data_IF_603054455566
#
_entry.id   IF_603054455566
#
_cell.length_a   1.000
_cell.length_b   1.000
_cell.length_c   1.000
_cell.angle_alpha   90.00
_cell.angle_beta   90.00
_cell.angle_gamma   90.00
#
_symmetry.space_group_name_H-M   'P 1'
#
loop_
_entity.id
_entity.type
_entity.pdbx_description
1 polymer ?
#
# COMPACT_ATOMS: atom_id res chain seq x y z
N UNK A 1 -8.19 -9.55 -25.52
CA UNK A 1 -8.16 -8.71 -24.52
C UNK A 1 -8.22 -6.60 -25.59
N UNK A 2 -8.89 -6.25 -25.16
CA UNK A 2 -9.12 -5.31 -25.72
C UNK A 2 -7.88 -3.92 -25.75
N UNK A 3 -7.35 -3.49 -26.70
CA UNK A 3 -5.69 -2.99 -26.20
C UNK A 3 -5.74 -1.34 -25.95
N UNK A 4 -7.49 -0.88 -26.52
CA UNK A 4 -7.65 0.26 -25.66
C UNK A 4 -7.75 0.26 -24.28
N UNK A 5 -8.42 -0.94 -23.38
CA UNK A 5 -8.25 -1.31 -22.12
C UNK A 5 -6.91 -1.51 -21.48
N UNK A 6 -6.23 -1.96 -22.28
CA UNK A 6 -4.88 -2.28 -21.87
C UNK A 6 -4.16 -0.68 -21.92
N UNK A 7 -3.92 -0.03 -22.78
CA UNK A 7 -3.60 0.95 -22.87
C UNK A 7 -3.51 2.36 -21.27
N UNK A 8 -5.03 1.83 -21.47
CA UNK A 8 -5.83 2.82 -20.46
C UNK A 8 -5.51 2.06 -19.10
N UNK A 9 -4.84 1.03 -18.34
CA UNK A 9 -4.51 0.42 -17.81
C UNK A 9 -3.10 0.54 -17.22
N UNK A 10 -2.35 0.93 -18.38
CA UNK A 10 -0.77 1.06 -18.47
C UNK A 10 -0.69 2.28 -17.68
N UNK A 11 -1.39 3.07 -18.54
CA UNK A 11 -1.50 5.15 -18.05
C UNK A 11 -2.13 5.35 -16.73
N UNK A 12 -2.84 4.19 -16.17
CA UNK A 12 -3.11 4.46 -14.80
C UNK A 12 -2.34 3.95 -13.70
N UNK A 13 -1.53 2.50 -14.19
CA UNK A 13 -0.36 2.34 -13.43
C UNK A 13 0.76 3.58 -13.26
N UNK A 14 0.69 4.57 -14.32
CA UNK A 14 1.66 5.18 -14.51
C UNK A 14 1.75 6.37 -13.76
N UNK A 15 0.45 6.98 -14.10
CA UNK A 15 0.03 7.60 -13.05
C UNK A 15 -0.04 7.94 -11.39
N UNK A 16 -0.26 6.49 -11.07
CA UNK A 16 -0.35 5.76 -9.73
C UNK A 16 1.25 6.01 -9.10
N UNK A 17 1.69 5.58 -9.98
CA UNK A 17 3.66 5.49 -9.68
C UNK A 17 3.84 6.80 -9.15
N UNK A 18 3.45 7.84 -10.07
CA UNK A 18 4.02 9.13 -10.08
C UNK A 18 2.78 10.13 -8.69
N UNK A 19 1.92 9.26 -8.25
CA UNK A 19 1.63 9.76 -6.82
C UNK A 19 2.20 9.25 -5.85
N UNK A 20 2.10 7.94 -6.18
CA UNK A 20 3.31 7.10 -4.73
C UNK A 20 4.56 7.73 -4.51
N UNK A 21 5.01 7.77 -5.73
CA UNK A 21 6.62 8.72 -5.44
C UNK A 21 6.42 10.13 -4.87
N UNK A 22 5.82 11.06 -5.11
CA UNK A 22 4.79 12.48 -4.56
C UNK A 22 5.11 12.23 -3.24
N UNK A 23 3.86 11.58 -2.91
CA UNK A 23 3.38 11.19 -1.19
C UNK A 23 4.74 10.64 -0.52
N UNK A 24 5.58 9.59 -0.99
CA UNK A 24 6.51 9.39 -0.50
C UNK A 24 7.77 10.15 -0.13
N UNK A 25 7.96 11.19 -1.22
CA UNK A 25 9.14 12.60 -0.70
C UNK A 25 8.45 13.39 0.33
N UNK A 26 6.82 13.41 0.34
CA UNK A 26 6.40 14.48 1.07
C UNK A 26 6.66 14.00 2.70
N UNK A 27 6.33 12.44 2.89
CA UNK A 27 6.72 11.94 4.17
C UNK A 27 8.23 11.11 4.30
N UNK A 28 9.45 11.13 3.65
CA UNK A 28 10.48 11.36 4.09
C UNK A 28 10.50 9.62 3.51
N UNK A 29 9.58 9.05 2.96
CA UNK A 29 9.47 7.56 3.17
C UNK A 29 9.72 7.15 1.26
N UNK A 30 10.27 5.61 1.14
CA UNK A 30 10.11 5.15 -0.35
C UNK A 30 8.39 5.09 -0.79
N UNK A 31 8.61 5.21 -1.98
CA UNK A 31 6.70 4.08 -2.58
C UNK A 31 6.72 3.32 -2.40
N UNK A 32 7.72 2.13 -1.89
CA UNK A 32 7.21 1.02 -1.51
C UNK A 32 6.53 0.91 -0.20
N UNK A 33 7.28 1.67 1.04
CA UNK A 33 6.86 1.73 2.37
C UNK A 33 5.50 2.27 2.53
N UNK A 34 5.18 3.49 1.33
CA UNK A 34 3.86 4.06 1.40
C UNK A 34 3.14 2.67 1.28
N UNK A 35 3.44 2.27 0.20
CA UNK A 35 2.00 0.66 -0.43
C UNK A 35 2.17 0.08 0.97
N UNK A 36 3.60 -0.26 1.67
CA UNK A 36 3.41 -1.47 2.55
C UNK A 36 2.06 -0.98 3.83
N UNK A 37 2.73 0.66 4.21
CA UNK A 37 1.66 1.18 5.22
C UNK A 37 0.22 0.86 5.25
N UNK A 38 -0.31 1.47 3.50
CA UNK A 38 -1.47 1.52 3.01
C UNK A 38 -2.26 0.01 3.40
N UNK A 39 -1.13 -1.00 3.19
CA UNK A 39 -1.71 -2.08 3.45
C UNK A 39 -2.05 -2.83 4.51
N UNK A 40 -1.12 -2.67 5.28
CA UNK A 40 -0.89 -3.25 6.70
C UNK A 40 -2.17 -2.33 7.73
N UNK A 41 -3.06 -1.59 6.96
CA UNK A 41 -4.70 -0.73 7.60
C UNK A 41 -5.59 -2.07 7.84
N UNK A 42 -5.82 -2.90 8.86
CA UNK A 42 -6.52 -3.40 9.12
C UNK A 42 -6.19 -5.23 8.43
N UNK A 43 -5.17 -5.29 8.55
CA UNK A 43 -4.41 -6.44 7.94
C UNK A 43 -3.13 -6.55 9.13
N UNK A 44 -2.73 -8.51 8.99
CA UNK A 44 -2.23 -8.72 9.86
C UNK A 44 -0.98 -9.50 9.05
N UNK A 45 -1.06 -9.51 7.75
CA UNK A 45 0.32 -10.44 7.21
C UNK A 45 1.48 -10.83 7.81
N UNK A 46 1.81 -11.90 7.41
CA UNK A 46 3.11 -12.69 7.17
C UNK A 46 4.20 -12.15 6.44
N UNK A 47 5.18 -12.33 6.25
CA UNK A 47 6.13 -11.40 5.66
C UNK A 47 6.34 -12.46 4.12
N UNK A 48 5.86 -13.88 4.07
CA UNK A 48 5.75 -14.15 2.91
C UNK A 48 4.56 -13.84 2.37
N UNK A 49 3.15 -13.72 2.79
CA UNK A 49 2.00 -12.71 2.34
C UNK A 49 1.77 -11.65 2.00
N UNK A 50 2.56 -10.60 2.68
CA UNK A 50 3.34 -9.29 2.23
C UNK A 50 4.24 -9.40 0.81
N UNK A 51 5.21 -9.66 0.87
CA UNK A 51 6.05 -10.18 -0.25
C UNK A 51 5.55 -10.27 -1.51
N UNK A 52 4.10 -11.33 -1.26
CA UNK A 52 3.01 -12.06 -2.76
C UNK A 52 2.12 -10.46 -2.61
N UNK A 53 1.68 -9.95 -2.08
CA UNK A 53 0.92 -8.26 -2.09
C UNK A 53 1.60 -7.41 -2.76
N UNK A 54 3.17 -7.39 -2.31
CA UNK A 54 3.80 -6.54 -2.83
C UNK A 54 4.66 -6.36 -3.95
N UNK A 55 4.46 -7.76 -4.74
CA UNK A 55 4.91 -8.23 -5.89
C UNK A 55 6.55 -8.11 -5.43
N UNK A 56 7.13 -8.64 -4.93
CA UNK A 56 9.14 -8.38 -4.12
C UNK A 56 9.24 -9.67 -3.59
N UNK A 57 10.41 -9.65 -3.41
CA UNK A 57 10.88 -10.91 -3.28
C UNK A 57 10.82 -11.12 -1.62
N UNK A 58 11.11 -12.05 -0.92
CA UNK A 58 11.29 -12.03 0.85
C UNK A 58 12.18 -11.08 1.23
N UNK A 59 13.73 -11.31 0.78
CA UNK A 59 14.39 -10.42 1.13
C UNK A 59 14.27 -8.87 1.12
N UNK A 60 14.29 -8.10 -0.16
CA UNK A 60 13.49 -6.99 -0.19
C UNK A 60 12.44 -6.56 1.11
N UNK A 61 11.33 -7.21 1.39
CA UNK A 61 10.28 -7.40 2.10
C UNK A 61 10.98 -7.26 3.83
N UNK A 62 12.03 -8.16 4.08
CA UNK A 62 12.82 -8.26 4.75
C UNK A 62 13.34 -7.05 5.27
N UNK A 63 14.06 -6.15 4.49
CA UNK A 63 14.87 -5.13 4.67
C UNK A 63 13.94 -3.99 4.86
N UNK A 64 13.25 -3.93 4.27
CA UNK A 64 12.05 -2.82 4.36
C UNK A 64 10.94 -2.90 5.56
N UNK A 65 10.55 -3.85 5.86
CA UNK A 65 9.98 -3.60 7.67
C UNK A 65 11.09 -4.06 8.64
N UNK A 66 12.46 -4.25 8.19
CA UNK A 66 13.37 -3.94 9.73
C UNK A 66 13.21 -2.18 9.43
N UNK A 67 14.04 -1.12 8.73
CA UNK A 67 13.80 -0.31 8.57
C UNK A 67 12.64 0.45 8.87
N UNK A 68 11.55 -0.05 8.59
CA UNK A 68 10.01 0.60 9.03
C UNK A 68 9.70 0.27 10.85
N UNK A 69 10.59 -1.00 11.47
CA UNK A 69 10.23 -1.12 12.76
C UNK A 69 11.35 -0.32 13.66
N UNK A 70 12.53 -0.06 12.86
CA UNK A 70 13.48 0.98 13.48
C UNK A 70 13.09 2.15 13.96
N UNK A 71 12.42 2.60 12.89
CA UNK A 71 11.57 3.59 13.13
C UNK A 71 10.22 3.65 14.14
N UNK A 72 10.01 2.47 14.68
CA UNK A 72 8.75 2.63 15.44
C UNK A 72 7.83 2.32 14.44
N UNK A 73 7.33 2.39 13.40
CA UNK A 73 6.33 2.06 12.88
C UNK A 73 5.12 0.76 12.45
N UNK A 74 6.50 -0.06 12.66
CA UNK A 74 6.09 -1.69 12.54
C UNK A 74 6.52 -2.22 13.70
N UNK A 75 5.81 -3.78 14.45
CA UNK A 75 5.99 -4.36 15.40
C UNK A 75 5.56 -5.78 14.84
N UNK A 76 6.31 -6.90 15.20
CA UNK A 76 6.24 -8.02 15.05
C UNK A 76 5.38 -9.06 16.16
N UNK A 77 4.29 -9.80 15.47
CA UNK A 77 3.23 -10.24 16.58
C UNK A 77 3.20 -11.43 16.02
N UNK A 78 3.17 -12.38 17.11
CA UNK A 78 3.46 -14.05 16.75
C UNK A 78 1.90 -14.60 16.63
N UNK A 79 1.80 -15.24 15.60
CA UNK A 79 0.41 -15.49 15.51
C UNK A 79 0.09 -16.39 16.65
N UNK A 80 -1.69 -16.68 16.63
CA UNK A 80 -1.65 -17.39 17.97
C UNK A 80 -1.98 -18.71 17.70
N UNK A 81 -2.49 -18.96 16.36
CA UNK A 81 -2.50 -20.71 15.92
C UNK A 81 -1.62 -21.10 15.62
N UNK A 82 -0.58 -20.40 15.33
CA UNK A 82 1.62 -20.81 14.91
C UNK A 82 2.00 -20.26 15.40
N UNK A 83 2.63 -20.31 16.10
CA UNK A 83 3.80 -19.55 16.80
C UNK A 83 5.02 -19.71 15.95
N UNK A 84 5.42 -20.65 14.58
CA UNK A 84 6.24 -20.17 13.97
C UNK A 84 6.19 -19.04 13.23
N UNK A 85 5.00 -18.73 12.80
CA UNK A 85 4.15 -17.55 11.94
C UNK A 85 4.56 -16.23 12.74
N UNK A 86 5.17 -15.03 12.57
CA UNK A 86 5.16 -13.51 12.50
C UNK A 86 4.69 -13.30 12.23
N UNK A 87 3.45 -12.33 12.42
CA UNK A 87 2.65 -11.34 11.64
C UNK A 87 3.08 -9.72 11.74
N UNK A 88 2.93 -9.26 10.66
CA UNK A 88 3.41 -7.59 10.99
C UNK A 88 1.96 -6.95 11.40
N UNK A 89 2.85 -5.89 11.88
CA UNK A 89 0.94 -4.48 12.43
C UNK A 89 1.65 -3.42 12.68
N UNK A 90 1.00 -2.50 12.27
CA UNK A 90 1.48 -1.32 12.63
C UNK A 90 1.20 -0.88 14.34
N UNK A 91 2.16 -0.06 14.40
CA UNK A 91 2.20 0.62 15.70
C UNK A 91 1.29 1.88 15.74
N UNK A 92 1.28 2.14 17.12
CA UNK A 92 0.18 3.82 17.34
C UNK A 92 0.85 4.66 16.48
N UNK A 93 2.14 4.61 16.24
CA UNK A 93 2.92 5.60 15.69
C UNK A 93 2.76 5.59 13.38
N UNK A 94 2.53 4.15 13.60
CA UNK A 94 2.30 3.72 12.30
C UNK A 94 1.02 4.00 11.50
N UNK A 95 0.05 3.67 12.64
CA UNK A 95 -1.43 3.77 12.19
C UNK A 95 -1.71 5.75 12.06
N UNK A 96 -1.13 6.42 13.12
CA UNK A 96 -1.09 7.72 12.54
C UNK A 96 -0.36 8.28 11.61
N UNK A 97 0.70 7.49 11.21
CA UNK A 97 1.20 8.01 9.58
C UNK A 97 0.35 7.70 8.56
N UNK A 98 0.17 6.16 8.55
CA UNK A 98 -0.58 5.93 7.88
C UNK A 98 -2.22 6.53 7.39
N UNK A 99 -2.79 6.72 8.61
CA UNK A 99 -3.50 8.27 8.11
C UNK A 99 -3.22 9.44 7.21
N UNK A 100 -2.20 9.66 7.88
CA UNK A 100 -1.92 11.00 6.93
C UNK A 100 -1.31 10.68 6.02
N UNK A 101 -0.48 9.67 5.44
CA UNK A 101 -0.36 9.24 3.84
C UNK A 101 -2.01 9.12 3.51
N UNK A 102 -2.65 8.31 3.54
CA UNK A 102 -4.08 8.04 3.43
C UNK A 102 -5.13 9.49 3.02
N UNK A 103 -4.81 10.23 4.13
CA UNK A 103 -5.21 11.87 3.72
C UNK A 103 -4.42 12.04 2.46
N UNK A 104 -3.29 12.47 2.34
CA UNK A 104 -2.60 13.17 1.54
C UNK A 104 -2.87 12.70 0.21
N UNK A 105 -3.27 11.19 0.30
CA UNK A 105 -3.98 10.44 -0.80
C UNK A 105 -5.26 10.99 -1.33
N UNK A 106 -5.86 10.98 -0.52
CA UNK A 106 -7.38 11.57 -1.00
C UNK A 106 -7.55 13.02 -1.44
N UNK A 107 -6.84 14.26 -0.78
CA UNK A 107 -6.37 15.36 -1.44
C UNK A 107 -6.21 14.91 -2.99
N UNK A 108 -5.44 14.34 -3.06
CA UNK A 108 -4.87 14.52 -4.69
C UNK A 108 -5.80 13.62 -5.92
N UNK A 109 -6.01 12.89 -5.15
CA UNK A 109 -6.97 12.10 -5.73
C UNK A 109 -8.70 12.68 -6.03
N UNK A 110 -8.63 13.64 -5.11
CA UNK A 110 -10.16 14.56 -5.39
C UNK A 110 -9.65 15.34 -6.63
N UNK A 111 -8.71 15.83 -6.78
CA UNK A 111 -8.69 17.30 -7.79
C UNK A 111 -8.42 16.25 -8.71
N UNK A 112 -7.51 15.22 -9.18
CA UNK A 112 -7.57 14.85 -10.05
C UNK A 112 -8.69 13.58 -10.86
N UNK A 113 -9.18 13.52 -10.26
CA UNK A 113 -10.34 12.42 -10.15
C UNK A 113 -11.72 12.77 -9.08
N UNK A 114 -11.78 14.12 -9.46
CA UNK A 114 -13.20 14.82 -9.23
C UNK A 114 -14.31 14.51 -10.13
N UNK A 115 -14.14 14.50 -11.62
CA UNK A 115 -15.05 14.00 -12.27
C UNK A 115 -15.88 12.35 -12.82
N UNK A 116 -14.88 11.49 -11.86
CA UNK A 116 -15.15 9.82 -11.93
C UNK A 116 -16.50 9.95 -11.36
N UNK A 117 -17.13 9.25 -11.86
CA UNK A 117 -18.22 8.95 -11.40
C UNK A 117 -18.42 7.91 -10.64
N UNK A 118 -20.00 7.57 -9.96
CA UNK A 118 -20.35 6.45 -8.83
C UNK A 118 -19.64 4.97 -9.52
N UNK A 119 -20.31 5.10 -10.98
CA UNK A 119 -20.12 3.91 -11.50
C UNK A 119 -19.12 3.19 -11.89
N UNK A 120 -18.13 4.46 -12.45
CA UNK A 120 -16.33 3.87 -12.40
C UNK A 120 -15.93 3.59 -11.18
N UNK A 121 -16.20 4.22 -10.10
CA UNK A 121 -15.45 3.55 -8.84
C UNK A 121 -16.00 2.57 -8.36
N UNK A 122 -17.42 2.04 -8.86
CA UNK A 122 -17.55 0.93 -8.91
C UNK A 122 -16.78 -0.32 -9.87
N UNK A 123 -17.01 -0.22 -10.76
CA UNK A 123 -15.92 -0.80 -11.57
C UNK A 123 -14.88 -1.05 -11.59
N UNK A 124 -14.24 0.14 -10.75
CA UNK A 124 -12.33 -0.69 -10.88
C UNK A 124 -12.50 -0.88 -9.15
N UNK A 125 -13.28 -0.54 -8.53
CA UNK A 125 -13.46 -1.91 -6.99
C UNK A 125 -13.32 -2.85 -7.17
N UNK A 126 -14.71 -3.37 -8.06
CA UNK A 126 -15.01 -4.58 -8.94
C UNK A 126 -13.75 -5.31 -9.22
N UNK A 127 -13.18 -4.74 -10.60
CA UNK A 127 -11.87 -5.19 -10.77
C UNK A 127 -10.51 -5.49 -10.16
N UNK A 128 -10.99 -4.58 -9.49
CA UNK A 128 -9.44 -4.20 -8.16
C UNK A 128 -9.73 -5.57 -7.19
N UNK A 129 -10.48 -6.18 -6.55
CA UNK A 129 -11.27 -7.15 -5.99
C UNK A 129 -11.32 -8.89 -6.45
N UNK A 130 -10.75 -9.12 -7.79
CA UNK A 130 -11.07 -9.96 -8.54
C UNK A 130 -10.18 -10.92 -8.26
#
# INVERSE_FOLDING_TARGET
MDPDFLRALMALHRELRGLYAAIARRFGLTPQQIELLCLLKDRSPSLGELATLLGCDKTNITGMVDRLERRSFLTRVTDRSDRRISRLALTEEGEALGAEVREAFAEVAADRWAAVSPEDCAALTRLARS
#
